data_IF_613063073043
#
_entry.id   IF_613063073043
#
_cell.length_a   1.000
_cell.length_b   1.000
_cell.length_c   1.000
_cell.angle_alpha   90.00
_cell.angle_beta   90.00
_cell.angle_gamma   90.00
#
_symmetry.space_group_name_H-M   'P 1'
#
loop_
_entity.id
_entity.type
_entity.pdbx_description
1 polymer ?
#
# COMPACT_ATOMS: atom_id res chain seq x y z
N UNK A 1 7.07 -7.63 -13.98
CA UNK A 1 8.78 -7.38 -14.05
C UNK A 1 9.78 -8.61 -14.02
N UNK A 2 10.83 -8.95 -13.90
CA UNK A 2 11.34 -10.22 -14.03
C UNK A 2 12.02 -10.74 -12.59
N UNK A 3 11.67 -11.71 -12.19
CA UNK A 3 12.43 -12.32 -11.00
C UNK A 3 14.11 -12.30 -11.79
N UNK A 4 15.30 -11.10 -10.72
CA UNK A 4 16.54 -11.83 -10.97
C UNK A 4 17.05 -12.10 -10.15
N UNK A 5 16.52 -12.91 -8.80
CA UNK A 5 16.98 -13.29 -7.91
C UNK A 5 15.88 -14.20 -6.67
N UNK A 6 16.32 -15.08 -5.97
CA UNK A 6 15.40 -15.96 -5.28
C UNK A 6 16.23 -16.91 -4.01
N UNK A 7 15.55 -16.98 -3.30
CA UNK A 7 16.09 -17.74 -2.46
C UNK A 7 15.39 -19.35 -2.11
N UNK A 8 15.62 -20.89 -1.99
CA UNK A 8 15.40 -21.46 -1.72
C UNK A 8 13.63 -21.22 -0.98
N UNK A 9 12.68 -22.26 -1.11
CA UNK A 9 11.47 -21.97 -0.50
C UNK A 9 12.14 -22.29 1.24
N UNK A 10 11.84 -21.65 2.19
CA UNK A 10 11.54 -21.71 3.48
C UNK A 10 10.22 -22.60 3.85
N UNK A 11 10.42 -24.24 4.39
CA UNK A 11 8.91 -24.71 4.47
C UNK A 11 9.23 -24.36 6.21
N UNK A 12 7.74 -23.84 6.96
CA UNK A 12 7.50 -23.84 8.19
C UNK A 12 6.36 -24.95 8.57
N UNK A 13 6.24 -25.72 9.17
CA UNK A 13 5.65 -26.46 9.85
C UNK A 13 4.78 -26.32 11.22
N UNK A 14 3.33 -25.48 11.38
CA UNK A 14 2.70 -25.99 12.44
C UNK A 14 1.89 -27.04 13.02
N UNK A 15 2.02 -27.62 14.57
CA UNK A 15 1.37 -28.77 13.87
C UNK A 15 0.23 -28.61 15.70
N UNK A 16 -1.20 -28.68 15.11
CA UNK A 16 -2.07 -28.29 15.76
C UNK A 16 -3.09 -29.51 16.25
N UNK A 17 -3.35 -29.44 17.85
CA UNK A 17 -3.57 -30.74 18.40
C UNK A 17 -2.79 -31.46 19.19
N UNK A 18 -3.91 -31.35 20.60
CA UNK A 18 -3.17 -32.41 22.21
C UNK A 18 -3.46 -31.78 23.39
N UNK A 19 -4.56 -31.45 23.71
CA UNK A 19 -4.93 -31.05 24.89
C UNK A 19 -5.00 -32.55 25.89
N UNK A 20 -4.54 -32.45 27.01
CA UNK A 20 -5.11 -33.75 27.49
C UNK A 20 -6.25 -33.73 27.94
N UNK A 21 -6.64 -35.23 27.51
CA UNK A 21 -7.95 -35.45 28.04
C UNK A 21 -8.99 -36.40 26.89
N UNK A 22 -8.25 -36.00 25.71
CA UNK A 22 -8.97 -36.93 24.53
C UNK A 22 -8.57 -36.85 23.12
N UNK A 23 -8.08 -37.81 22.59
CA UNK A 23 -7.25 -38.12 21.39
C UNK A 23 -8.45 -37.30 20.55
N UNK A 24 -7.47 -36.30 19.97
CA UNK A 24 -8.01 -35.21 18.73
C UNK A 24 -6.88 -35.71 17.55
N UNK A 25 -7.44 -35.81 16.68
CA UNK A 25 -6.38 -36.09 15.51
C UNK A 25 -5.42 -34.44 15.08
N UNK A 26 -4.22 -35.16 15.30
CA UNK A 26 -3.56 -34.11 15.28
C UNK A 26 -3.35 -33.49 13.65
N UNK A 27 -3.54 -32.08 13.53
CA UNK A 27 -3.31 -31.65 12.10
C UNK A 27 -2.27 -30.91 11.77
N UNK A 28 -1.37 -31.08 10.64
CA UNK A 28 -0.22 -30.39 10.75
C UNK A 28 -1.01 -29.53 9.16
N UNK A 29 -0.40 -27.66 9.46
CA UNK A 29 -0.27 -27.06 8.04
C UNK A 29 1.26 -26.81 8.10
N UNK A 30 1.52 -27.06 6.52
CA UNK A 30 2.57 -26.26 5.89
C UNK A 30 2.25 -25.31 5.26
N UNK A 31 3.43 -23.90 5.98
CA UNK A 31 3.49 -22.69 5.24
C UNK A 31 5.00 -22.28 4.68
N UNK A 32 5.05 -21.51 3.39
CA UNK A 32 6.15 -21.59 2.69
C UNK A 32 6.48 -20.20 2.62
N UNK A 33 7.78 -19.62 2.80
CA UNK A 33 8.28 -18.53 2.12
C UNK A 33 9.46 -18.67 1.66
N UNK A 34 9.63 -17.27 0.97
CA UNK A 34 10.43 -16.62 -0.05
C UNK A 34 11.03 -15.55 -0.02
N UNK A 35 12.53 -15.53 -0.31
CA UNK A 35 12.48 -13.84 -0.57
C UNK A 35 13.03 -14.11 -2.14
N UNK A 36 12.94 -12.63 -2.77
CA UNK A 36 13.09 -12.58 -4.41
C UNK A 36 13.15 -11.24 -4.37
N UNK A 37 14.19 -11.27 -5.53
CA UNK A 37 13.92 -9.65 -6.34
C UNK A 37 13.53 -9.49 -7.71
N UNK A 38 12.90 -8.67 -8.09
CA UNK A 38 12.06 -8.94 -9.26
C UNK A 38 12.80 -7.43 -9.97
N UNK A 39 13.25 -7.32 -11.21
CA UNK A 39 13.90 -6.27 -11.48
C UNK A 39 12.94 -5.50 -12.35
N UNK A 40 12.46 -4.00 -12.21
CA UNK A 40 11.32 -3.82 -12.75
C UNK A 40 11.69 -3.11 -14.56
N UNK A 41 12.86 -2.37 -14.46
CA UNK A 41 13.02 -1.82 -15.91
C UNK A 41 14.55 -0.92 -15.82
N UNK A 42 14.67 -0.47 -16.81
CA UNK A 42 16.32 -0.11 -17.23
C UNK A 42 16.15 1.43 -16.65
N UNK A 43 16.95 2.01 -15.95
CA UNK A 43 17.49 3.55 -15.79
C UNK A 43 16.59 3.56 -14.52
N UNK A 44 17.21 4.63 -14.12
CA UNK A 44 16.63 5.32 -13.03
C UNK A 44 15.11 5.52 -12.79
N UNK A 45 14.64 5.23 -11.39
CA UNK A 45 12.81 5.73 -11.43
C UNK A 45 12.54 6.24 -10.43
N UNK A 46 12.07 7.66 -10.44
CA UNK A 46 11.27 8.42 -9.06
C UNK A 46 10.70 7.28 -8.18
N UNK A 47 10.20 6.67 -7.91
CA UNK A 47 9.00 6.00 -6.89
C UNK A 47 8.44 4.65 -8.05
N UNK A 48 8.08 3.48 -7.02
CA UNK A 48 6.97 2.56 -7.18
C UNK A 48 5.77 3.32 -6.58
N UNK A 49 4.63 3.41 -7.19
CA UNK A 49 3.39 3.23 -6.75
C UNK A 49 2.67 2.27 -6.27
N UNK A 50 1.09 1.48 -6.81
CA UNK A 50 0.48 0.46 -6.41
C UNK A 50 0.70 -0.70 -6.69
N UNK A 51 1.04 -1.72 -6.00
CA UNK A 51 1.65 -2.90 -6.21
C UNK A 51 0.32 -4.16 -6.45
N UNK A 52 0.69 -5.03 -7.13
CA UNK A 52 -0.50 -5.95 -7.62
C UNK A 52 -0.05 -7.40 -7.41
N UNK A 53 -0.40 -8.09 -6.80
CA UNK A 53 -0.26 -9.67 -7.00
C UNK A 53 -1.67 -10.45 -7.46
N UNK A 54 -1.35 -11.23 -8.79
CA UNK A 54 -2.32 -11.90 -9.68
C UNK A 54 -3.22 -11.19 -10.46
N UNK A 55 -3.27 -9.66 -9.88
CA UNK A 55 -4.13 -8.58 -10.60
C UNK A 55 -4.93 -8.09 -9.00
N UNK A 56 -4.51 -8.69 -8.26
CA UNK A 56 -5.64 -7.94 -6.71
C UNK A 56 -4.43 -7.00 -6.19
N UNK A 57 -4.84 -5.86 -5.87
CA UNK A 57 -4.10 -4.78 -5.29
C UNK A 57 -3.83 -4.86 -3.94
N UNK A 58 -2.72 -4.74 -3.63
CA UNK A 58 -1.93 -5.50 -2.17
C UNK A 58 -1.32 -3.83 -1.58
N UNK A 59 -1.15 -4.11 0.01
CA UNK A 59 -0.47 -2.89 0.31
C UNK A 59 0.84 -2.67 0.21
N UNK A 60 1.94 -2.64 0.09
CA UNK A 60 3.60 -2.42 0.56
C UNK A 60 3.56 -2.41 2.08
N UNK A 61 2.68 -1.90 2.87
CA UNK A 61 2.72 -2.26 4.45
C UNK A 61 3.42 -3.51 4.83
N UNK A 62 2.27 -4.75 3.72
CA UNK A 62 2.63 -6.09 4.25
C UNK A 62 3.03 -6.56 3.26
N UNK A 63 4.19 -6.32 3.22
CA UNK A 63 5.62 -7.06 2.38
C UNK A 63 6.48 -6.04 3.00
N UNK A 64 7.78 -6.73 3.54
CA UNK A 64 8.84 -6.45 3.54
C UNK A 64 9.78 -6.07 2.30
N UNK A 65 9.55 -5.20 2.15
CA UNK A 65 9.85 -4.76 0.83
C UNK A 65 11.10 -3.37 0.49
N UNK A 66 11.75 -3.92 -0.35
CA UNK A 66 12.83 -2.55 -0.48
C UNK A 66 12.83 -2.10 -2.04
N UNK A 67 12.88 -1.14 -2.06
CA UNK A 67 13.54 -0.77 -3.72
C UNK A 67 14.42 0.08 -3.67
N UNK A 68 14.94 -0.39 -5.17
CA UNK A 68 16.50 0.13 -5.19
C UNK A 68 16.10 0.53 -6.75
N UNK A 69 16.59 1.74 -6.70
CA UNK A 69 15.27 2.91 -7.86
C UNK A 69 16.93 2.91 -9.16
N UNK A 70 17.81 2.12 -9.22
CA UNK A 70 18.55 1.46 -10.42
C UNK A 70 19.56 2.70 -10.32
N UNK A 71 19.61 3.59 -9.17
CA UNK A 71 21.01 4.78 -9.58
C UNK A 71 21.90 4.54 -9.61
N UNK A 72 23.83 5.73 -10.55
CA UNK A 72 24.61 5.16 -10.69
C UNK A 72 25.22 4.69 -8.99
N UNK A 73 25.09 5.20 -7.83
CA UNK A 73 25.29 4.95 -6.46
C UNK A 73 24.64 3.92 -6.31
N UNK A 74 23.98 2.93 -6.48
CA UNK A 74 23.12 2.08 -5.99
C UNK A 74 24.06 0.42 -5.73
N UNK A 75 23.87 0.56 -4.16
CA UNK A 75 24.43 -0.56 -3.74
C UNK A 75 23.92 -1.96 -3.93
N UNK A 76 24.64 -2.77 -3.86
CA UNK A 76 23.69 -4.52 -3.14
C UNK A 76 23.17 -4.54 -2.22
N UNK A 77 21.84 -5.38 -2.53
CA UNK A 77 20.73 -5.50 -1.59
C UNK A 77 21.84 -6.30 -0.29
N UNK A 78 21.49 -5.89 0.78
CA UNK A 78 22.19 -6.90 1.88
C UNK A 78 21.07 -8.32 2.47
N UNK A 79 20.17 -8.41 1.96
CA UNK A 79 19.75 -9.91 2.46
C UNK A 79 20.96 -10.77 0.92
N UNK A 80 20.78 -10.26 -0.08
CA UNK A 80 21.05 -11.18 -1.25
C UNK A 80 22.66 -11.37 -0.59
N UNK A 81 23.57 -10.65 -0.49
CA UNK A 81 24.92 -10.58 -0.14
C UNK A 81 24.75 -11.55 1.58
N UNK A 82 23.91 -11.26 2.30
CA UNK A 82 23.95 -12.34 3.52
C UNK A 82 23.69 -13.80 2.73
N UNK A 83 22.83 -14.25 1.63
CA UNK A 83 22.59 -15.67 1.25
C UNK A 83 24.12 -15.59 0.00
N UNK A 84 24.45 -15.19 -0.81
CA UNK A 84 25.17 -15.70 -1.38
C UNK A 84 26.61 -14.81 -1.32
N UNK A 85 27.08 -14.56 -0.25
CA UNK A 85 28.37 -14.05 -0.04
C UNK A 85 28.63 -12.34 -0.55
N UNK A 86 29.64 -11.76 0.74
CA UNK A 86 29.66 -10.35 0.43
C UNK A 86 30.33 -9.91 -1.04
N UNK A 87 30.60 -9.71 -1.55
CA UNK A 87 31.02 -8.69 -2.69
C UNK A 87 30.47 -9.85 -3.97
N UNK A 88 29.65 -10.89 -3.90
CA UNK A 88 29.35 -11.89 -4.94
C UNK A 88 28.31 -10.87 -5.42
N UNK A 89 27.28 -9.92 -5.08
CA UNK A 89 25.90 -9.70 -5.24
C UNK A 89 26.84 -8.81 -5.79
N UNK A 90 25.76 -8.50 -7.65
CA UNK A 90 25.97 -6.90 -8.61
C UNK A 90 24.54 -5.91 -7.72
N UNK A 91 25.56 -5.17 -7.86
CA UNK A 91 24.54 -3.48 -7.69
C UNK A 91 23.19 -3.27 -8.35
N UNK A 92 23.44 -4.42 -9.31
CA UNK A 92 21.99 -3.51 -10.83
C UNK A 92 22.16 -1.99 -10.77
N UNK A 93 23.15 -1.15 -11.06
CA UNK A 93 23.63 -0.37 -11.04
C UNK A 93 22.37 -0.07 -12.68
N UNK A 94 21.98 1.06 -12.96
CA UNK A 94 21.25 1.52 -14.09
C UNK A 94 20.09 0.64 -14.06
N UNK A 95 19.61 -0.37 -13.14
CA UNK A 95 17.97 -1.16 -12.80
C UNK A 95 17.21 -0.82 -11.82
N UNK A 96 16.52 -0.33 -11.94
CA UNK A 96 15.66 -0.43 -10.98
C UNK A 96 14.69 -1.80 -10.64
N UNK A 97 14.92 -2.26 -9.18
CA UNK A 97 14.35 -3.30 -8.73
C UNK A 97 13.51 -3.31 -7.30
N UNK A 98 13.36 -4.00 -6.99
CA UNK A 98 12.66 -4.54 -5.57
C UNK A 98 12.88 -6.00 -5.40
N UNK A 99 13.08 -6.05 -4.34
CA UNK A 99 13.65 -7.17 -2.90
C UNK A 99 12.39 -7.16 -1.89
N UNK A 100 11.75 -7.84 -1.49
CA UNK A 100 10.58 -8.65 -0.96
C UNK A 100 11.23 -9.95 0.21
N UNK A 101 11.51 -9.53 0.79
CA UNK A 101 12.03 -10.33 1.86
C UNK A 101 10.79 -11.38 2.90
N UNK A 102 11.28 -12.75 3.03
CA UNK A 102 10.30 -13.52 3.65
C UNK A 102 8.96 -13.72 3.05
N UNK A 103 8.55 -13.21 1.69
CA UNK A 103 7.42 -12.91 1.41
C UNK A 103 6.58 -14.50 1.92
N UNK A 104 5.66 -14.35 2.75
CA UNK A 104 4.37 -15.47 3.40
C UNK A 104 3.67 -15.68 1.84
N UNK A 105 3.48 -17.24 1.16
CA UNK A 105 3.10 -17.72 0.16
C UNK A 105 1.36 -18.26 0.48
N UNK A 106 1.43 -18.24 1.97
CA UNK A 106 0.28 -18.75 2.22
C UNK A 106 -1.37 -18.17 1.27
N UNK A 107 -1.05 -16.88 1.13
CA UNK A 107 -2.18 -16.12 0.95
C UNK A 107 -2.01 -16.42 -0.67
N UNK A 108 -1.30 -16.99 -1.47
CA UNK A 108 -0.98 -16.86 -2.58
C UNK A 108 -1.05 -18.31 -3.33
N UNK A 109 -1.50 -19.37 -2.56
CA UNK A 109 -1.72 -21.10 -2.44
C UNK A 109 -1.00 -21.55 -2.52
N UNK A 110 0.17 -21.51 -1.51
CA UNK A 110 2.01 -21.51 -1.40
C UNK A 110 2.76 -21.73 -2.79
N UNK A 111 2.37 -20.53 -3.59
CA UNK A 111 3.10 -20.38 -5.10
C UNK A 111 3.59 -18.61 -5.15
N UNK A 112 5.02 -18.10 -5.65
CA UNK A 112 4.95 -17.06 -6.32
C UNK A 112 3.56 -16.34 -6.90
N UNK A 113 3.38 -15.24 -6.40
CA UNK A 113 1.88 -14.59 -7.20
C UNK A 113 2.81 -13.51 -8.71
N UNK A 114 2.29 -13.77 -9.33
CA UNK A 114 2.63 -12.77 -10.67
C UNK A 114 2.46 -11.76 -9.88
N UNK A 115 3.63 -10.67 -9.85
CA UNK A 115 3.31 -8.86 -8.97
C UNK A 115 3.28 -7.89 -10.05
N UNK A 116 2.72 -7.05 -10.35
CA UNK A 116 3.05 -6.08 -11.02
C UNK A 116 3.29 -4.90 -10.08
N UNK A 117 3.47 -3.72 -10.69
CA UNK A 117 4.24 -2.72 -10.16
C UNK A 117 3.72 -1.20 -10.88
N UNK A 118 3.01 -0.33 -10.12
CA UNK A 118 3.45 0.79 -10.71
C UNK A 118 4.74 1.82 -10.93
N UNK A 119 5.02 2.11 -11.64
CA UNK A 119 6.51 2.45 -11.69
C UNK A 119 6.08 4.03 -12.49
N UNK A 120 6.76 5.19 -11.16
CA UNK A 120 6.84 6.96 -11.70
C UNK A 120 8.40 6.93 -11.71
N UNK A 121 8.41 7.72 -13.28
CA UNK A 121 9.74 8.09 -13.89
C UNK A 121 9.65 9.41 -14.16
N UNK A 122 10.83 10.39 -14.46
CA UNK A 122 10.90 11.40 -14.62
C UNK A 122 10.72 11.29 -16.01
N UNK A 123 10.55 12.46 -16.87
CA UNK A 123 10.53 12.92 -18.34
C UNK A 123 11.91 12.85 -18.48
N UNK A 124 11.71 11.85 -20.11
CA UNK A 124 13.59 12.32 -20.32
C UNK A 124 13.54 13.16 -21.06
N UNK A 125 14.57 13.51 -20.95
CA UNK A 125 15.08 14.97 -21.84
C UNK A 125 15.14 16.27 -21.08
N UNK A 126 14.37 16.33 -19.92
CA UNK A 126 14.42 17.51 -19.12
C UNK A 126 16.39 17.44 -17.98
N UNK A 127 17.02 18.49 -18.79
CA UNK A 127 18.11 18.83 -17.73
C UNK A 127 17.62 18.84 -16.17
N UNK A 128 18.67 17.91 -15.72
CA UNK A 128 18.78 17.67 -13.72
C UNK A 128 18.25 18.82 -13.21
N UNK A 129 18.49 20.33 -14.05
CA UNK A 129 18.99 21.48 -13.27
C UNK A 129 18.22 22.75 -13.29
N UNK A 130 16.78 22.37 -14.26
CA UNK A 130 16.33 23.21 -14.94
C UNK A 130 14.35 23.31 -15.39
N UNK A 131 14.04 21.98 -15.27
CA UNK A 131 12.54 21.81 -15.64
C UNK A 131 11.87 21.95 -14.64
N UNK A 132 10.10 22.62 -14.70
CA UNK A 132 9.50 22.89 -13.67
C UNK A 132 9.04 21.32 -13.15
N UNK A 133 9.07 20.66 -12.09
CA UNK A 133 8.73 19.31 -11.44
C UNK A 133 7.67 19.94 -10.80
N UNK A 134 6.51 19.69 -11.15
CA UNK A 134 5.25 19.29 -10.90
C UNK A 134 5.20 19.06 -9.39
N UNK A 135 5.30 17.81 -9.01
CA UNK A 135 5.18 17.43 -7.76
C UNK A 135 6.30 18.10 -6.77
N UNK A 136 7.27 19.13 -7.14
CA UNK A 136 8.27 20.39 -6.10
C UNK A 136 7.54 21.19 -6.29
N UNK A 137 6.81 21.74 -7.14
CA UNK A 137 6.24 23.22 -7.18
C UNK A 137 5.15 23.64 -6.97
N UNK A 138 4.19 22.69 -6.95
CA UNK A 138 2.92 22.56 -6.38
C UNK A 138 3.26 22.75 -4.99
N UNK A 139 2.22 24.13 -4.05
CA UNK A 139 2.13 24.23 -2.89
C UNK A 139 1.29 24.31 -2.13
N UNK A 140 0.10 24.11 -2.89
CA UNK A 140 -1.57 24.10 -2.63
C UNK A 140 -2.48 23.09 -3.83
N UNK A 141 -2.69 22.25 -2.76
CA UNK A 141 -4.36 21.66 -3.78
C UNK A 141 -5.59 22.36 -3.18
N UNK A 142 -6.71 21.48 -4.02
CA UNK A 142 -7.94 21.47 -3.56
C UNK A 142 -8.18 20.13 -2.98
N UNK A 143 -8.70 19.57 -1.90
CA UNK A 143 -8.94 17.91 -1.82
C UNK A 143 -10.26 17.83 -1.47
N UNK A 144 -11.22 17.43 -2.70
CA UNK A 144 -12.41 17.03 -2.34
C UNK A 144 -12.33 15.54 -2.33
N UNK A 145 -12.66 15.10 -0.83
CA UNK A 145 -13.19 13.65 -0.46
C UNK A 145 -14.08 12.99 -1.33
N UNK A 146 -13.54 11.84 -1.54
CA UNK A 146 -14.26 11.28 -2.19
C UNK A 146 -15.95 11.00 -1.85
N UNK A 147 -16.51 10.23 -2.37
CA UNK A 147 -18.03 9.51 -2.30
C UNK A 147 -18.09 8.87 -1.30
N UNK A 148 -19.19 9.52 -0.06
CA UNK A 148 -19.33 8.69 1.21
C UNK A 148 -19.23 9.76 2.25
N UNK A 149 -20.52 9.60 3.36
CA UNK A 149 -20.36 10.56 4.12
C UNK A 149 -19.50 10.73 5.31
N UNK A 150 -18.83 9.55 5.28
CA UNK A 150 -17.76 9.53 6.40
C UNK A 150 -16.27 9.41 5.95
N UNK A 151 -16.06 10.02 4.52
CA UNK A 151 -14.83 10.01 3.90
C UNK A 151 -13.92 10.82 4.55
N UNK A 152 -14.62 11.96 5.28
CA UNK A 152 -13.25 12.74 5.94
C UNK A 152 -12.99 12.42 7.81
N UNK A 153 -13.71 10.84 8.05
CA UNK A 153 -13.69 10.94 9.58
C UNK A 153 -12.08 9.86 9.17
N UNK A 154 -11.42 10.56 10.36
CA UNK A 154 -9.95 10.16 11.07
C UNK A 154 -10.03 8.54 11.61
N UNK A 155 -10.89 8.44 11.91
CA UNK A 155 -11.07 7.09 12.66
C UNK A 155 -12.00 6.15 11.71
N UNK A 156 -12.06 4.88 12.46
CA UNK A 156 -12.79 3.75 11.65
C UNK A 156 -14.57 3.83 12.11
N UNK A 157 -14.91 4.29 10.71
CA UNK A 157 -16.64 3.92 10.94
C UNK A 157 -16.97 3.06 10.78
N UNK A 158 -18.16 2.47 11.45
CA UNK A 158 -18.49 0.61 11.34
C UNK A 158 -20.35 0.92 11.13
N UNK A 159 -20.62 0.08 10.11
CA UNK A 159 -21.91 0.04 10.19
C UNK A 159 -22.10 -1.42 10.03
N UNK A 160 -23.09 -1.20 11.37
CA UNK A 160 -23.52 -2.79 12.04
C UNK A 160 -24.62 -2.98 10.96
N UNK A 161 -24.35 -4.31 10.10
CA UNK A 161 -25.18 -5.30 9.23
C UNK A 161 -26.39 -5.90 10.08
N UNK A 162 -26.26 -6.18 11.40
CA UNK A 162 -26.91 -7.44 12.46
C UNK A 162 -25.89 -8.77 12.62
N UNK A 163 -26.44 -9.55 13.25
CA UNK A 163 -25.88 -10.63 13.52
C UNK A 163 -24.64 -11.09 14.21
N UNK A 164 -24.14 -9.89 14.33
CA UNK A 164 -22.82 -9.48 14.86
C UNK A 164 -21.50 -9.47 13.96
N UNK A 165 -22.23 -9.17 12.37
CA UNK A 165 -21.84 -8.62 11.22
C UNK A 165 -21.24 -6.97 11.01
N UNK A 166 -19.97 -6.24 11.51
CA UNK A 166 -19.92 -5.11 10.98
C UNK A 166 -19.26 -4.68 10.35
N UNK A 167 -19.06 -4.12 9.20
CA UNK A 167 -18.06 -3.26 8.03
C UNK A 167 -17.71 -1.58 8.17
N UNK A 168 -16.42 -2.00 8.30
CA UNK A 168 -15.86 -0.30 7.83
C UNK A 168 -16.46 0.40 6.60
N UNK A 169 -17.13 1.63 6.67
CA UNK A 169 -17.55 2.11 5.26
C UNK A 169 -16.34 3.61 5.13
N UNK A 170 -15.11 3.60 5.62
CA UNK A 170 -14.51 4.74 5.46
C UNK A 170 -13.26 4.15 5.23
N UNK A 171 -13.05 2.61 5.04
CA UNK A 171 -11.62 2.07 4.95
C UNK A 171 -11.79 1.23 3.61
N UNK A 172 -11.66 1.68 2.48
CA UNK A 172 -11.71 1.28 1.19
C UNK A 172 -10.24 0.97 0.17
N UNK A 173 -9.26 1.32 0.89
CA UNK A 173 -8.04 0.84 -0.05
C UNK A 173 -7.17 0.06 1.35
N UNK A 174 -6.52 -0.89 0.10
CA UNK A 174 -5.86 -2.09 0.78
C UNK A 174 -4.72 -1.68 2.01
N UNK A 175 -4.58 -0.40 2.02
CA UNK A 175 -3.63 0.18 3.32
C UNK A 175 -4.35 -0.36 4.15
N UNK A 176 -5.09 -0.27 4.49
CA UNK A 176 -6.02 -0.38 5.85
C UNK A 176 -6.27 0.52 6.82
N UNK A 177 -5.91 1.80 6.30
CA UNK A 177 -6.31 3.20 6.87
C UNK A 177 -7.59 3.95 6.28
N UNK A 178 -8.20 4.93 7.55
CA UNK A 178 -8.81 5.19 6.42
C UNK A 178 -8.78 5.89 5.20
N UNK A 179 -9.90 6.37 4.69
CA UNK A 179 -10.11 7.35 3.03
C UNK A 179 -8.97 8.85 2.85
N UNK A 180 -9.39 9.13 4.01
CA UNK A 180 -8.85 10.45 4.28
C UNK A 180 -7.78 10.57 4.63
N UNK A 181 -6.78 9.24 5.59
CA UNK A 181 -5.71 9.20 6.46
C UNK A 181 -5.02 8.65 4.53
N UNK A 182 -5.08 7.81 4.19
CA UNK A 182 -4.72 7.41 3.11
C UNK A 182 -4.21 8.38 2.18
N UNK A 183 -5.41 9.31 1.70
CA UNK A 183 -5.34 10.32 1.03
C UNK A 183 -4.54 11.20 0.82
N UNK A 184 -4.49 11.62 2.36
CA UNK A 184 -3.06 12.91 3.12
C UNK A 184 -1.78 11.62 2.74
N UNK A 185 -1.44 10.95 3.10
CA UNK A 185 -0.12 10.19 3.09
C UNK A 185 0.22 10.10 1.45
N UNK A 186 -0.40 9.46 0.56
CA UNK A 186 -0.47 9.39 -0.86
C UNK A 186 -0.20 10.99 -1.66
N UNK A 187 -0.63 12.23 -0.67
CA UNK A 187 -0.58 13.37 -1.22
C UNK A 187 0.76 14.39 -0.41
N UNK A 188 1.13 13.60 0.67
CA UNK A 188 2.36 14.01 0.91
C UNK A 188 3.58 13.23 0.29
N UNK A 189 3.51 12.10 -0.26
CA UNK A 189 4.27 11.05 -1.08
C UNK A 189 4.57 11.63 -2.57
N UNK A 190 3.62 12.17 -2.99
CA UNK A 190 3.29 12.43 -4.07
C UNK A 190 4.10 14.04 -4.16
N UNK A 191 3.32 14.94 -3.90
CA UNK A 191 3.88 16.39 -3.71
C UNK A 191 4.21 16.94 -2.31
N UNK A 192 5.96 16.52 -1.71
CA UNK A 192 6.29 17.12 -0.97
C UNK A 192 6.41 18.16 -0.48
N UNK A 193 6.32 18.94 -1.66
CA UNK A 193 6.23 20.80 -1.11
C UNK A 193 4.92 21.55 -1.27
N UNK A 194 3.78 20.43 -1.26
CA UNK A 194 2.65 20.68 -0.82
C UNK A 194 2.16 21.24 0.98
N UNK A 195 2.71 22.96 1.18
CA UNK A 195 2.19 22.92 2.32
C UNK A 195 0.61 23.49 2.68
N UNK A 196 -0.37 23.40 1.60
CA UNK A 196 -1.52 23.41 2.16
C UNK A 196 -2.80 23.24 1.35
N UNK A 197 -3.99 22.98 2.02
CA UNK A 197 -4.66 21.92 1.57
C UNK A 197 -6.10 22.54 1.48
N UNK A 198 -6.62 22.86 0.65
CA UNK A 198 -8.02 23.65 0.73
C UNK A 198 -9.01 22.41 0.81
N UNK A 199 -9.60 21.86 1.78
CA UNK A 199 -10.20 21.09 2.23
C UNK A 199 -12.13 21.37 1.38
N UNK A 200 -12.52 20.60 0.84
CA UNK A 200 -13.66 20.90 0.07
C UNK A 200 -14.91 20.29 1.48
N UNK A 201 -16.14 20.80 1.52
CA UNK A 201 -16.98 20.07 2.54
C UNK A 201 -18.32 20.32 2.07
N UNK A 202 -19.46 19.47 2.12
CA UNK A 202 -20.64 19.60 1.73
C UNK A 202 -21.45 19.60 3.03
N UNK A 203 -22.48 20.93 2.82
CA UNK A 203 -23.39 21.13 3.94
C UNK A 203 -25.23 21.59 3.61
N UNK A 204 -25.47 21.06 3.94
CA UNK A 204 -27.30 20.24 3.79
C UNK A 204 -28.52 21.76 4.51
N UNK A 205 -29.08 21.82 3.31
CA UNK A 205 -30.09 22.74 4.01
C UNK A 205 -31.29 21.39 4.36
N UNK A 206 -31.90 22.22 5.27
CA UNK A 206 -33.48 20.79 5.65
C UNK A 206 -34.72 22.25 4.90
N UNK A 207 -34.77 23.01 4.34
CA UNK A 207 -35.72 23.73 3.55
C UNK A 207 -35.24 24.61 3.03
N UNK A 208 -36.15 24.56 1.39
CA UNK A 208 -36.26 25.00 0.42
C UNK A 208 -36.48 26.47 0.26
N UNK A 209 -37.16 26.63 1.51
CA UNK A 209 -37.53 28.49 2.26
C UNK A 209 -36.19 29.55 2.32
N UNK A 210 -35.78 30.50 1.80
CA UNK A 210 -34.38 30.97 2.03
C UNK A 210 -34.44 31.24 4.10
N UNK A 211 -35.71 31.88 4.29
CA UNK A 211 -35.94 32.13 5.71
C UNK A 211 -36.37 31.40 6.73
N UNK A 212 -36.74 29.98 5.96
CA UNK A 212 -36.13 28.70 7.34
C UNK A 212 -35.59 27.63 7.19
N UNK A 213 -34.60 27.69 5.89
CA UNK A 213 -33.90 26.93 6.23
C UNK A 213 -32.39 26.85 6.94
N UNK A 214 -32.44 25.91 7.65
CA UNK A 214 -31.31 26.10 8.45
C UNK A 214 -29.72 24.84 7.59
N UNK A 215 -28.80 25.37 7.42
CA UNK A 215 -27.90 25.15 6.92
C UNK A 215 -26.70 24.40 7.95
N UNK A 216 -26.46 23.13 7.41
CA UNK A 216 -25.44 22.31 8.63
C UNK A 216 -24.96 21.43 8.46
N UNK A 217 -24.27 20.52 8.25
CA UNK A 217 -23.64 19.15 8.40
C UNK A 217 -24.27 18.22 8.48
N UNK A 218 -24.82 17.29 8.12
CA UNK A 218 -25.38 16.35 7.86
C UNK A 218 -25.07 14.54 7.21
N UNK A 219 -25.25 13.26 8.08
CA UNK A 219 -25.16 12.46 7.73
C UNK A 219 -26.68 11.57 7.21
N UNK A 220 -26.95 10.86 6.51
CA UNK A 220 -28.25 10.21 6.00
C UNK A 220 -28.27 8.87 6.73
N UNK A 221 -27.02 8.41 7.48
CA UNK A 221 -26.95 7.02 8.03
C UNK A 221 -26.51 7.28 9.50
N UNK A 222 -27.61 7.45 10.16
CA UNK A 222 -27.37 7.43 11.59
C UNK A 222 -27.30 6.07 12.69
N UNK A 223 -27.39 5.25 12.10
CA UNK A 223 -26.44 3.99 12.86
C UNK A 223 -25.28 3.48 12.57
N UNK A 224 -24.48 4.33 11.87
CA UNK A 224 -23.09 3.96 11.78
C UNK A 224 -22.28 4.57 13.06
N UNK A 225 -21.93 3.57 13.68
CA UNK A 225 -20.90 3.90 14.76
C UNK A 225 -19.32 4.37 14.59
N UNK A 226 -18.73 5.26 15.03
CA UNK A 226 -17.46 5.47 14.66
C UNK A 226 -17.01 5.78 16.38
N UNK A 227 -15.84 5.62 17.31
CA UNK A 227 -15.07 5.81 17.84
C UNK A 227 -14.54 7.50 17.92
#
# INVERSE_FOLDING_TARGET
>A
GQVIWATRFKEEVATSGGGKGAPRPKSRSYSYSVSLAIGLCEGEIARIGRIWADGAEISARDLNLRVYRGGEDQLPDPKMEAVEGTGRVPAYRGIAYVVIEDLDLTPFGNRVPQFSFEVMRRAQGMATDAGPDLGRDIRGVALIPGTGEYSLATTAVHLDKGLGESVAINVNTPAGGTDISVSLEALQGELPACGSVSLVVSWFGDDLRCGQCEVRPKVEESAAEGD
#
